data_IF_910783545938
#
_entry.id   IF_910783545938
#
_cell.length_a   1.000
_cell.length_b   1.000
_cell.length_c   1.000
_cell.angle_alpha   90.00
_cell.angle_beta   90.00
_cell.angle_gamma   90.00
#
_symmetry.space_group_name_H-M   'P 1'
#
loop_
_entity.id
_entity.type
_entity.pdbx_description
1 polymer ?
#
# COMPACT_ATOMS: atom_id res chain seq x y z
N UNK A 1 -10.24 -17.82 1.33
CA UNK A 1 -9.03 -17.31 0.78
C UNK A 1 -8.21 -18.17 2.44
N UNK A 2 -7.23 -18.92 2.50
CA UNK A 2 -6.94 -19.71 3.97
C UNK A 2 -5.46 -18.72 3.82
N UNK A 3 -5.42 -18.07 4.72
CA UNK A 3 -4.29 -16.89 5.29
C UNK A 3 -3.56 -18.46 6.34
N UNK A 4 -1.76 -18.29 5.75
CA UNK A 4 -0.72 -19.01 6.33
C UNK A 4 -0.06 -17.84 7.11
N UNK A 5 -0.37 -17.94 8.44
CA UNK A 5 -0.37 -17.27 9.27
C UNK A 5 1.61 -17.25 9.39
N UNK A 6 2.29 -17.89 9.22
CA UNK A 6 3.83 -18.15 9.64
C UNK A 6 4.42 -17.72 9.45
N UNK A 7 4.72 -16.72 8.56
CA UNK A 7 6.11 -16.19 7.07
C UNK A 7 5.29 -15.19 6.95
N UNK A 8 4.37 -13.69 7.35
CA UNK A 8 4.60 -12.42 6.81
C UNK A 8 3.84 -11.38 7.94
N UNK A 9 4.47 -10.35 8.41
CA UNK A 9 4.27 -9.57 9.89
C UNK A 9 2.77 -9.13 9.37
N UNK A 10 2.88 -8.50 7.70
CA UNK A 10 1.04 -8.38 7.87
C UNK A 10 1.07 -8.79 6.49
N UNK A 11 -0.20 -9.27 6.15
CA UNK A 11 -0.65 -9.30 4.58
C UNK A 11 -1.72 -8.05 4.04
N UNK A 12 -1.48 -7.62 3.27
CA UNK A 12 -2.14 -6.67 2.72
C UNK A 12 -2.90 -7.41 1.61
N UNK A 13 -3.88 -8.01 1.46
CA UNK A 13 -4.18 -8.32 0.41
C UNK A 13 -5.04 -7.52 -0.31
N UNK A 14 -4.55 -6.80 -1.39
CA UNK A 14 -4.89 -5.81 -2.43
C UNK A 14 -5.61 -6.66 -3.72
N UNK A 15 -6.88 -6.51 -3.53
CA UNK A 15 -8.15 -6.72 -4.82
C UNK A 15 -7.39 -6.81 -6.07
N UNK A 16 -7.29 -7.71 -6.64
CA UNK A 16 -7.06 -7.92 -8.03
C UNK A 16 -6.12 -7.51 -8.75
N UNK A 17 -6.19 -6.48 -8.84
CA UNK A 17 -4.98 -5.61 -9.87
C UNK A 17 -3.71 -4.35 -8.95
N UNK A 18 -3.47 -5.37 -7.86
CA UNK A 18 -2.17 -4.60 -7.13
C UNK A 18 -2.66 -2.92 -6.64
N UNK A 19 -3.91 -2.42 -6.84
CA UNK A 19 -4.15 -1.11 -6.73
C UNK A 19 -4.35 -1.03 -4.83
N UNK A 20 -3.97 -0.13 -4.05
CA UNK A 20 -4.27 0.25 -2.76
C UNK A 20 -4.93 1.59 -3.12
N UNK A 21 -6.49 1.63 -2.48
CA UNK A 21 -7.41 2.94 -2.41
C UNK A 21 -6.91 3.50 -0.66
N UNK A 22 -6.39 4.72 -0.97
CA UNK A 22 -6.47 5.62 -0.20
C UNK A 22 -7.77 6.98 0.07
N UNK A 23 -8.18 7.15 1.40
CA UNK A 23 -8.79 8.36 1.30
C UNK A 23 -8.59 9.27 1.91
N UNK A 24 -8.69 10.06 0.65
CA UNK A 24 -8.26 12.09 1.53
C UNK A 24 -9.00 12.87 1.35
N UNK A 25 -9.12 13.78 2.21
CA UNK A 25 -10.50 14.89 2.10
C UNK A 25 -11.71 14.63 1.45
N UNK A 26 -12.24 13.34 2.04
CA UNK A 26 -13.60 12.73 1.61
C UNK A 26 -13.42 12.24 0.08
N UNK A 27 -11.93 12.05 -0.76
CA UNK A 27 -12.34 11.15 -2.04
C UNK A 27 -11.11 9.98 -1.55
N UNK A 28 -11.98 8.98 -2.61
CA UNK A 28 -10.77 7.88 -2.51
C UNK A 28 -10.01 7.91 -3.81
N UNK A 29 -8.65 7.76 -4.01
CA UNK A 29 -7.68 8.17 -4.43
C UNK A 29 -7.00 6.51 -4.76
N UNK A 30 -7.22 6.11 -6.07
CA UNK A 30 -6.16 4.70 -6.02
C UNK A 30 -4.87 4.76 -6.59
N UNK A 31 -4.55 3.94 -5.87
CA UNK A 31 -2.42 4.05 -6.19
C UNK A 31 -2.33 2.65 -6.37
N UNK A 32 -1.78 2.54 -7.81
CA UNK A 32 -0.77 1.22 -8.15
C UNK A 32 -0.03 1.85 -7.10
N UNK A 33 0.33 -0.07 -6.76
CA UNK A 33 1.69 -0.58 -6.11
C UNK A 33 2.50 -0.84 -7.06
N UNK A 34 3.98 -0.75 -6.49
CA UNK A 34 5.22 -1.43 -7.44
C UNK A 34 5.12 -3.11 -7.33
N UNK A 35 5.82 -3.39 -8.16
CA UNK A 35 5.96 -4.65 -8.13
C UNK A 35 7.19 -5.63 -7.58
N UNK A 36 7.49 -4.62 -7.02
CA UNK A 36 8.99 -4.81 -5.81
C UNK A 36 9.44 -2.98 -5.83
N UNK A 37 9.50 -2.99 -4.48
CA UNK A 37 9.92 -1.32 -3.80
C UNK A 37 9.22 -1.18 -2.54
N UNK A 38 9.11 -0.24 -2.52
CA UNK A 38 8.80 0.69 -1.32
C UNK A 38 7.63 1.66 -1.46
N UNK A 39 6.28 1.48 -0.73
CA UNK A 39 5.60 2.85 -0.74
C UNK A 39 5.57 2.92 0.55
N UNK A 40 5.82 4.29 1.08
CA UNK A 40 5.67 4.76 2.30
C UNK A 40 4.76 6.00 2.47
N UNK A 41 3.45 5.59 3.06
CA UNK A 41 2.54 6.12 3.71
C UNK A 41 3.13 7.18 4.60
N UNK A 42 2.93 9.11 4.48
CA UNK A 42 2.75 9.31 5.68
C UNK A 42 1.78 9.76 6.32
N UNK A 43 1.42 10.05 7.50
CA UNK A 43 0.18 10.38 8.22
C UNK A 43 0.59 11.52 8.78
N UNK A 44 -0.82 12.64 8.97
CA UNK A 44 -0.19 13.53 9.63
C UNK A 44 -2.03 14.11 10.41
N UNK A 45 -2.29 13.77 11.92
CA UNK A 45 -3.23 14.07 12.24
C UNK A 45 -4.32 13.31 12.34
N UNK A 46 -4.07 11.66 11.82
CA UNK A 46 -4.33 10.55 11.65
C UNK A 46 -5.41 10.38 10.12
N UNK A 47 -5.31 11.38 9.48
CA UNK A 47 -5.01 11.43 8.42
C UNK A 47 -3.97 11.07 7.51
N UNK A 48 -4.45 10.48 6.05
CA UNK A 48 -3.10 10.47 4.73
C UNK A 48 -2.68 11.93 4.12
N UNK A 49 -1.35 12.29 4.78
CA UNK A 49 -0.76 13.58 4.17
C UNK A 49 -0.76 13.95 2.74
N UNK A 50 0.36 12.63 2.71
CA UNK A 50 1.00 12.03 1.20
C UNK A 50 1.32 10.97 1.20
N UNK A 51 1.97 9.81 -0.30
CA UNK A 51 2.36 8.61 -0.76
C UNK A 51 3.76 9.09 -1.46
N UNK A 52 4.81 8.26 -0.71
CA UNK A 52 6.14 8.33 -1.43
C UNK A 52 6.00 6.56 -1.49
N UNK A 53 6.92 6.39 -3.53
CA UNK A 53 6.73 5.50 -4.10
C UNK A 53 8.11 5.54 -4.57
N UNK A 54 8.99 4.49 -3.94
CA UNK A 54 10.32 3.97 -4.87
C UNK A 54 10.43 2.58 -5.32
N UNK A 55 10.15 2.69 -6.27
CA UNK A 55 10.65 1.67 -7.56
C UNK A 55 12.48 0.63 -6.78
N UNK A 56 12.36 -0.33 -6.52
CA UNK A 56 13.46 -0.81 -6.72
C UNK A 56 13.55 -1.86 -6.97
N UNK A 57 15.16 -1.83 -8.29
CA UNK A 57 15.32 -3.21 -9.07
C UNK A 57 15.32 -4.26 -7.90
N UNK A 58 14.92 -5.63 -8.71
CA UNK A 58 14.89 -6.74 -7.53
C UNK A 58 16.67 -6.94 -7.76
N UNK A 59 17.35 -6.79 -6.63
CA UNK A 59 18.51 -6.58 -6.28
C UNK A 59 18.56 -6.99 -5.07
#
# INVERSE_FOLDING_TARGET
>A
MKINCEKMPAEINLMSNKTMYVVKDGQLIPHELPDYGETVIITMGGKVDRLETKQKPKV
#
